data_IF_220210430583
#
_entry.id   IF_220210430583
#
_cell.length_a   1.000
_cell.length_b   1.000
_cell.length_c   1.000
_cell.angle_alpha   90.00
_cell.angle_beta   90.00
_cell.angle_gamma   90.00
#
_symmetry.space_group_name_H-M   'P 1'
#
loop_
_entity.id
_entity.type
_entity.pdbx_description
1 polymer ?
#
# COMPACT_ATOMS: atom_id res chain seq x y z
N UNK A 1 27.65 -26.50 19.47
CA UNK A 1 26.81 -25.46 20.07
C UNK A 1 25.62 -25.01 19.73
N UNK A 2 24.58 -25.95 20.07
CA UNK A 2 22.85 -25.65 19.65
C UNK A 2 22.27 -24.85 20.79
N UNK A 3 22.29 -24.00 19.42
CA UNK A 3 21.23 -22.80 19.79
C UNK A 3 19.75 -23.09 19.62
N UNK A 4 18.92 -23.47 21.26
CA UNK A 4 17.73 -23.40 21.20
C UNK A 4 16.92 -22.18 20.83
N UNK A 5 16.22 -23.19 19.55
CA UNK A 5 14.77 -22.54 18.92
C UNK A 5 13.81 -22.84 19.97
N UNK A 6 13.51 -22.19 20.77
CA UNK A 6 12.03 -22.90 22.14
C UNK A 6 11.79 -21.48 22.14
N UNK A 7 10.50 -21.22 21.64
CA UNK A 7 9.90 -20.23 22.26
C UNK A 7 9.13 -18.65 22.54
N UNK A 8 8.48 -18.48 20.59
CA UNK A 8 8.28 -17.27 20.60
C UNK A 8 6.54 -17.58 19.83
N UNK A 9 5.99 -18.90 20.94
CA UNK A 9 4.35 -19.77 20.22
C UNK A 9 3.40 -19.04 21.27
N UNK A 10 3.01 -18.21 22.17
CA UNK A 10 2.59 -17.41 23.05
C UNK A 10 2.07 -16.21 23.76
N UNK A 11 1.88 -14.87 22.40
CA UNK A 11 1.49 -14.10 22.66
C UNK A 11 0.10 -14.59 22.53
N UNK A 12 -0.56 -14.79 23.53
CA UNK A 12 -2.17 -14.93 23.71
C UNK A 12 -2.28 -13.94 22.88
N UNK A 13 -3.28 -13.40 21.72
CA UNK A 13 -4.13 -12.55 21.56
C UNK A 13 -5.30 -12.78 22.54
N UNK A 14 -5.25 -11.28 23.70
CA UNK A 14 -6.49 -11.03 24.49
C UNK A 14 -7.45 -11.35 23.75
N UNK A 15 -8.38 -12.41 23.64
CA UNK A 15 -9.27 -12.26 22.97
C UNK A 15 -10.33 -10.85 23.48
N UNK A 16 -10.66 -9.92 22.70
CA UNK A 16 -11.48 -9.11 23.09
C UNK A 16 -12.74 -9.62 23.66
N UNK A 17 -13.30 -10.01 24.53
CA UNK A 17 -15.08 -9.80 24.73
C UNK A 17 -15.58 -11.04 23.86
N UNK A 18 -15.31 -11.98 23.92
CA UNK A 18 -16.64 -13.35 23.15
C UNK A 18 -17.71 -12.52 22.92
N UNK A 19 -18.25 -12.26 23.61
CA UNK A 19 -19.52 -11.82 23.69
C UNK A 19 -19.97 -10.60 22.70
N UNK A 20 -18.81 -9.86 22.79
CA UNK A 20 -19.08 -8.81 21.57
C UNK A 20 -19.01 -9.13 20.17
N UNK A 21 -18.18 -10.22 20.03
CA UNK A 21 -17.96 -10.66 18.98
C UNK A 21 -19.33 -11.71 18.06
N UNK A 22 -19.80 -12.31 19.32
CA UNK A 22 -21.68 -12.72 18.96
C UNK A 22 -22.36 -11.63 18.38
N UNK A 23 -22.43 -10.71 19.47
CA UNK A 23 -23.22 -9.22 18.63
C UNK A 23 -22.83 -9.01 17.71
N UNK A 24 -21.55 -8.69 17.36
CA UNK A 24 -21.37 -7.95 16.35
C UNK A 24 -21.49 -9.09 14.64
N UNK A 25 -21.82 -10.34 15.19
CA UNK A 25 -21.86 -10.95 13.63
C UNK A 25 -23.28 -11.22 13.58
N UNK A 26 -24.13 -11.50 14.30
CA UNK A 26 -25.67 -11.33 14.85
C UNK A 26 -26.19 -10.12 13.97
N UNK A 27 -25.69 -8.87 14.58
CA UNK A 27 -25.84 -7.38 13.59
C UNK A 27 -25.58 -7.44 12.22
N UNK A 28 -24.66 -8.29 11.38
CA UNK A 28 -23.86 -8.24 10.76
C UNK A 28 -24.79 -9.39 9.55
N UNK A 29 -25.63 -9.98 10.16
CA UNK A 29 -26.30 -10.93 9.25
C UNK A 29 -26.91 -10.26 8.59
N UNK A 30 -26.93 -10.95 7.08
CA UNK A 30 -28.31 -10.42 6.03
C UNK A 30 -27.80 -8.92 5.71
N UNK A 31 -26.37 -8.00 6.18
CA UNK A 31 -25.92 -6.75 5.41
C UNK A 31 -24.91 -7.30 4.51
N UNK A 32 -24.93 -6.54 3.69
CA UNK A 32 -23.39 -6.43 2.83
C UNK A 32 -22.47 -4.90 2.67
N UNK A 33 -21.46 -4.55 2.72
CA UNK A 33 -20.80 -3.58 2.67
C UNK A 33 -20.05 -3.30 0.98
N UNK A 34 -20.11 -2.69 0.64
CA UNK A 34 -19.44 -1.87 -0.51
C UNK A 34 -17.58 -0.81 0.04
N UNK A 35 -16.90 -1.17 -0.73
CA UNK A 35 -15.65 -0.03 0.06
C UNK A 35 -14.79 0.04 -1.15
N UNK A 36 -14.29 0.91 -1.20
CA UNK A 36 -13.69 1.82 -2.06
C UNK A 36 -12.35 1.42 -1.28
N UNK A 37 -11.39 0.35 -1.91
CA UNK A 37 -9.87 0.67 -1.76
C UNK A 37 -8.92 1.04 -2.14
N UNK A 38 -8.03 2.26 -1.58
CA UNK A 38 -7.41 2.83 -2.45
C UNK A 38 -5.93 2.38 -3.00
N UNK A 39 -5.69 2.79 -3.92
CA UNK A 39 -3.83 2.50 -4.69
C UNK A 39 -2.94 3.02 -3.63
N UNK A 40 -1.71 2.76 -3.71
CA UNK A 40 -0.75 3.43 -2.28
C UNK A 40 0.50 3.55 -3.43
N UNK A 41 1.30 4.81 -2.70
CA UNK A 41 3.04 4.62 -3.12
C UNK A 41 3.42 4.50 -1.65
N UNK A 42 4.12 3.52 -1.95
CA UNK A 42 5.11 2.95 -1.17
C UNK A 42 6.54 3.73 -0.79
N UNK A 43 7.30 3.80 0.25
CA UNK A 43 9.10 4.34 0.01
C UNK A 43 8.47 5.52 -0.11
N UNK A 44 7.60 6.53 -0.45
CA UNK A 44 7.83 7.80 -1.17
C UNK A 44 9.00 8.66 -1.17
N UNK A 45 10.15 8.13 -2.15
CA UNK A 45 11.41 8.60 -2.48
C UNK A 45 12.33 7.69 -1.32
N UNK A 46 12.51 8.59 -0.49
CA UNK A 46 13.38 8.24 0.68
C UNK A 46 12.93 7.11 1.69
N UNK A 47 11.76 6.99 2.22
CA UNK A 47 11.72 6.31 2.99
C UNK A 47 10.79 4.65 2.72
N UNK A 48 12.35 4.38 2.05
CA UNK A 48 12.15 2.98 2.20
C UNK A 48 11.81 1.51 3.41
N UNK A 49 10.52 0.75 2.64
CA UNK A 49 9.96 -0.05 3.59
C UNK A 49 9.19 0.99 4.97
N UNK A 50 9.45 2.47 4.95
CA UNK A 50 9.05 2.52 6.76
C UNK A 50 7.95 4.14 6.14
N UNK A 51 7.71 4.58 4.75
CA UNK A 51 7.48 5.66 4.44
C UNK A 51 5.82 4.86 3.02
N UNK A 52 4.99 5.67 3.34
CA UNK A 52 3.93 5.49 2.31
C UNK A 52 2.50 6.25 2.31
N UNK A 53 1.81 6.38 1.41
CA UNK A 53 0.83 7.33 0.91
C UNK A 53 -0.56 6.52 0.38
N UNK A 54 -1.36 6.97 0.49
CA UNK A 54 -2.71 6.40 -0.01
C UNK A 54 -3.17 7.70 -1.23
N UNK A 55 -3.73 7.31 -2.13
CA UNK A 55 -4.24 7.62 -3.43
C UNK A 55 -5.52 8.30 -3.48
N UNK A 56 -6.12 8.56 -3.96
CA UNK A 56 -7.83 9.16 -4.43
C UNK A 56 -8.02 8.11 -5.44
N UNK A 57 -7.12 7.98 -6.67
CA UNK A 57 -7.33 7.00 -7.65
C UNK A 57 -5.91 6.84 -8.37
N UNK A 58 -5.50 5.57 -8.27
CA UNK A 58 -7.09 3.92 -8.67
C UNK A 58 -7.30 3.95 -7.37
N UNK A 59 -8.29 2.99 -7.24
CA UNK A 59 -9.05 2.29 -5.86
C UNK A 59 -9.89 0.77 -6.37
N UNK A 60 -9.50 -0.22 -5.80
CA UNK A 60 -10.43 -1.66 -6.47
C UNK A 60 -11.99 -1.21 -5.29
N UNK A 61 -12.65 -1.99 -6.02
CA UNK A 61 -13.94 -1.91 -5.29
C UNK A 61 -14.71 -3.58 -4.52
N UNK A 62 -14.80 -3.28 -3.69
CA UNK A 62 -14.79 -4.44 -2.67
C UNK A 62 -16.33 -4.62 -2.41
N UNK A 63 -16.99 -5.99 -2.77
CA UNK A 63 -18.20 -6.47 -2.04
C UNK A 63 -18.09 -7.53 -0.64
N UNK A 64 -18.55 -7.15 0.42
CA UNK A 64 -18.59 -8.36 1.58
C UNK A 64 -19.97 -8.42 2.07
N UNK A 65 -19.89 -9.84 2.36
CA UNK A 65 -21.41 -10.03 3.39
C UNK A 65 -20.95 -11.37 4.32
N UNK A 66 -21.16 -11.19 5.44
CA UNK A 66 -21.03 -12.49 6.48
C UNK A 66 -21.76 -13.41 6.13
N UNK A 67 -21.12 -14.74 6.02
CA UNK A 67 -21.82 -16.14 5.67
C UNK A 67 -21.67 -17.12 7.43
N UNK A 68 -22.71 -17.84 7.71
CA UNK A 68 -22.65 -18.68 8.73
C UNK A 68 -21.34 -19.64 8.76
N UNK A 69 -20.90 -20.17 7.44
CA UNK A 69 -19.88 -21.47 7.38
C UNK A 69 -18.26 -20.49 7.90
N UNK A 70 -17.61 -20.85 8.57
CA UNK A 70 -16.52 -20.53 8.92
C UNK A 70 -15.78 -20.51 7.56
N UNK A 71 -15.66 -19.79 6.84
CA UNK A 71 -14.71 -19.53 5.30
C UNK A 71 -15.07 -18.77 4.55
N UNK A 72 -14.08 -18.19 3.24
CA UNK A 72 -13.84 -17.08 2.81
C UNK A 72 -14.21 -17.70 1.44
N UNK A 73 -15.25 -17.29 0.75
CA UNK A 73 -15.86 -17.68 -0.49
C UNK A 73 -14.85 -15.95 -1.32
N UNK A 74 -14.74 -15.93 -2.34
CA UNK A 74 -13.87 -15.53 -3.38
C UNK A 74 -14.46 -15.15 -4.67
N UNK A 75 -15.09 -14.18 -5.30
CA UNK A 75 -14.93 -13.72 -6.62
C UNK A 75 -14.28 -12.80 -7.01
N UNK A 76 -14.05 -13.01 -8.35
CA UNK A 76 -13.43 -11.73 -9.11
C UNK A 76 -14.13 -11.66 -10.37
N UNK A 77 -14.15 -10.09 -10.52
CA UNK A 77 -14.77 -10.04 -11.56
C UNK A 77 -13.94 -9.13 -12.72
N UNK A 78 -12.73 -8.96 -12.46
CA UNK A 78 -11.79 -8.45 -13.50
C UNK A 78 -10.76 -9.56 -14.00
N UNK A 79 -10.22 -9.36 -14.96
CA UNK A 79 -9.54 -10.44 -16.01
C UNK A 79 -8.28 -10.72 -16.03
N UNK A 80 -7.62 -10.41 -14.83
CA UNK A 80 -6.34 -11.04 -14.14
C UNK A 80 -6.13 -11.77 -13.80
N UNK A 81 -7.28 -13.04 -13.93
CA UNK A 81 -7.23 -14.67 -13.51
C UNK A 81 -6.21 -14.60 -12.31
N UNK A 82 -6.88 -13.87 -11.19
CA UNK A 82 -5.90 -13.83 -9.65
C UNK A 82 -7.10 -15.04 -8.75
N UNK A 83 -6.31 -15.74 -8.30
CA UNK A 83 -6.30 -17.13 -7.72
C UNK A 83 -7.75 -16.55 -6.72
N UNK A 84 -8.99 -17.72 -6.70
CA UNK A 84 -10.07 -18.17 -5.81
C UNK A 84 -9.83 -18.94 -4.67
N UNK A 85 -9.39 -19.51 -4.28
CA UNK A 85 -8.68 -20.22 -3.60
C UNK A 85 -8.16 -19.25 -2.30
N UNK A 86 -8.80 -19.27 -1.14
CA UNK A 86 -8.65 -18.17 0.14
C UNK A 86 -6.93 -18.36 0.34
N UNK A 87 -6.27 -19.76 0.52
CA UNK A 87 -5.29 -19.65 0.81
C UNK A 87 -4.23 -19.35 -0.40
N UNK A 88 -4.37 -18.88 -1.59
CA UNK A 88 -3.89 -18.10 -2.45
C UNK A 88 -4.03 -16.63 -3.17
N UNK A 89 -5.37 -16.06 -2.33
CA UNK A 89 -5.25 -14.89 -2.56
C UNK A 89 -4.76 -14.05 -1.39
N UNK A 90 -4.52 -12.90 -1.57
CA UNK A 90 -4.08 -11.68 -0.85
C UNK A 90 -4.99 -11.39 -0.01
N UNK A 91 -6.22 -11.28 -0.06
CA UNK A 91 -7.60 -10.69 0.51
C UNK A 91 -7.97 -12.19 1.51
N UNK A 92 -8.15 -13.42 0.71
CA UNK A 92 -8.15 -14.37 1.27
C UNK A 92 -7.60 -15.13 2.88
N UNK A 93 -6.40 -15.15 2.79
CA UNK A 93 -5.47 -15.01 4.02
C UNK A 93 -5.66 -14.06 4.90
N UNK A 94 -5.69 -12.99 4.54
CA UNK A 94 -6.18 -11.80 5.68
C UNK A 94 -7.58 -12.20 6.41
N UNK A 95 -8.83 -12.62 5.61
CA UNK A 95 -10.26 -12.49 5.88
C UNK A 95 -9.85 -14.29 6.97
N UNK A 96 -9.31 -15.38 6.41
CA UNK A 96 -8.95 -16.29 7.15
C UNK A 96 -8.81 -15.91 8.70
N UNK A 97 -7.12 -15.51 8.80
CA UNK A 97 -7.00 -15.32 9.73
C UNK A 97 -8.11 -13.97 10.80
N UNK A 98 -9.24 -13.36 10.12
CA UNK A 98 -9.94 -12.64 11.02
C UNK A 98 -11.07 -13.77 11.12
N UNK A 99 -11.44 -14.76 10.30
CA UNK A 99 -12.12 -16.03 10.54
C UNK A 99 -12.02 -16.72 12.06
N UNK A 100 -10.47 -16.85 12.07
CA UNK A 100 -9.59 -17.30 13.25
C UNK A 100 -9.91 -16.56 14.37
N UNK A 101 -9.98 -15.73 14.33
CA UNK A 101 -9.95 -14.61 15.36
C UNK A 101 -10.87 -14.25 15.89
N UNK A 102 -12.40 -14.50 14.73
CA UNK A 102 -13.77 -14.93 15.44
C UNK A 102 -14.02 -16.10 16.15
N UNK A 103 -13.60 -16.58 16.64
CA UNK A 103 -13.21 -18.24 16.78
C UNK A 103 -14.04 -19.34 15.56
N UNK A 104 -14.12 -19.44 14.55
CA UNK A 104 -14.80 -19.93 14.07
C UNK A 104 -16.41 -19.72 13.42
N UNK A 105 -16.88 -18.57 14.18
CA UNK A 105 -18.20 -18.67 14.28
C UNK A 105 -19.15 -17.79 13.24
N UNK A 106 -18.20 -17.45 12.01
CA UNK A 106 -18.37 -17.02 10.96
C UNK A 106 -17.52 -16.93 9.96
N UNK A 107 -17.89 -16.66 8.72
CA UNK A 107 -17.00 -16.89 7.15
C UNK A 107 -17.40 -15.19 6.75
N UNK A 108 -16.90 -15.02 5.50
CA UNK A 108 -17.05 -14.10 4.13
C UNK A 108 -16.82 -14.30 3.42
N UNK A 109 -17.76 -13.99 2.52
CA UNK A 109 -18.16 -13.72 0.87
C UNK A 109 -17.95 -12.65 0.10
N UNK A 110 -16.56 -12.79 -0.29
CA UNK A 110 -16.36 -11.31 -1.12
C UNK A 110 -16.10 -11.16 -2.62
N UNK A 111 -16.94 -10.61 -3.03
CA UNK A 111 -16.69 -9.97 -4.32
C UNK A 111 -15.86 -8.70 -5.30
N UNK A 112 -14.46 -9.21 -5.30
CA UNK A 112 -13.33 -8.14 -6.01
C UNK A 112 -13.47 -7.27 -7.08
N UNK A 113 -13.98 -6.35 -7.82
CA UNK A 113 -12.99 -5.69 -8.57
C UNK A 113 -12.41 -5.00 -8.66
N UNK A 114 -10.97 -5.78 -9.09
CA UNK A 114 -9.77 -5.05 -9.25
C UNK A 114 -9.31 -4.32 -10.51
N UNK A 115 -9.13 -3.08 -10.45
CA UNK A 115 -9.21 -1.71 -10.93
C UNK A 115 -7.49 -1.25 -10.77
N UNK A 116 -6.49 -1.30 -9.83
CA UNK A 116 -5.29 -1.81 -9.66
C UNK A 116 -4.24 -2.82 -9.93
N UNK A 117 -3.71 -2.38 -11.80
CA UNK A 117 -3.38 -3.73 -12.31
C UNK A 117 -2.36 -4.25 -11.22
N UNK A 118 -2.51 -5.67 -11.22
CA UNK A 118 -1.60 -6.83 -10.04
C UNK A 118 0.09 -6.42 -10.45
N UNK A 119 1.04 -5.59 -9.91
CA UNK A 119 2.58 -6.09 -10.40
C UNK A 119 2.62 -4.56 -10.73
N UNK A 120 1.91 -3.68 -10.55
CA UNK A 120 1.71 -2.25 -11.26
C UNK A 120 3.06 -1.31 -10.39
N UNK A 121 3.22 -1.43 -8.87
CA UNK A 121 3.85 -0.94 -8.16
C UNK A 121 3.24 0.25 -7.28
N UNK A 122 1.79 0.21 -7.61
CA UNK A 122 0.86 1.04 -6.90
C UNK A 122 -0.32 0.72 -5.71
N UNK A 123 0.84 -0.55 -5.26
CA UNK A 123 -0.04 -1.08 -3.69
C UNK A 123 -1.30 -2.50 -4.00
N UNK A 124 -1.33 -2.31 -5.49
CA UNK A 124 -2.19 -3.71 -5.64
C UNK A 124 -2.66 -4.64 -4.71
N UNK A 125 -1.80 -5.49 -4.08
CA UNK A 125 -1.81 -6.63 -2.96
C UNK A 125 -2.29 -5.85 -1.64
N UNK A 126 -1.78 -4.93 -1.40
CA UNK A 126 -2.29 -4.05 0.19
C UNK A 126 -3.54 -3.20 -0.16
N UNK A 127 -4.18 -2.99 -1.07
CA UNK A 127 -5.42 -2.54 -1.71
C UNK A 127 -6.55 -3.51 -1.08
N UNK A 128 -6.34 -4.80 -2.17
CA UNK A 128 -6.91 -6.27 -1.81
C UNK A 128 -6.90 -6.74 -0.25
N UNK A 129 -5.70 -6.48 0.38
CA UNK A 129 -5.75 -7.37 1.79
C UNK A 129 -6.43 -6.18 2.49
N UNK A 130 -6.08 -5.11 2.85
CA UNK A 130 -6.61 -3.77 3.40
C UNK A 130 -7.90 -3.62 3.35
N UNK A 131 -8.58 -4.26 1.67
CA UNK A 131 -9.80 -3.50 1.51
C UNK A 131 -11.03 -4.44 1.84
N UNK A 132 -10.30 -5.87 2.23
CA UNK A 132 -11.31 -6.95 2.67
C UNK A 132 -11.65 -6.85 4.09
N UNK A 133 -10.21 -6.80 5.25
CA UNK A 133 -10.80 -6.44 6.13
C UNK A 133 -10.94 -5.37 7.11
N UNK A 134 -10.52 -4.49 6.13
CA UNK A 134 -11.67 -3.09 6.62
C UNK A 134 -13.38 -3.10 6.12
N UNK A 135 -13.52 -3.84 5.49
CA UNK A 135 -15.21 -4.41 4.60
C UNK A 135 -15.71 -5.06 5.65
N UNK A 136 -14.42 -6.12 6.04
CA UNK A 136 -15.39 -7.09 7.26
C UNK A 136 -15.51 -6.58 8.28
N UNK A 137 -14.32 -5.90 8.82
CA UNK A 137 -14.33 -5.08 10.16
C UNK A 137 -15.74 -4.52 10.41
N UNK A 138 -16.16 -2.99 8.50
CA UNK A 138 -16.80 -2.75 8.56
C UNK A 138 -18.37 -3.22 9.13
N UNK A 139 -18.64 -4.19 8.73
CA UNK A 139 -19.69 -5.68 8.75
C UNK A 139 -20.01 -5.95 10.17
N UNK A 140 -18.87 -6.08 11.06
CA UNK A 140 -18.87 -6.23 12.32
C UNK A 140 -18.67 -4.89 13.56
N UNK A 141 -19.12 -3.97 12.86
CA UNK A 141 -18.84 -2.71 13.90
C UNK A 141 -17.83 -2.71 14.45
N UNK A 142 -16.73 -2.19 13.73
CA UNK A 142 -15.72 -2.46 14.10
C UNK A 142 -14.90 -2.57 15.47
N UNK A 143 -15.19 -3.98 15.50
CA UNK A 143 -14.72 -4.36 16.74
C UNK A 143 -12.72 -4.60 16.73
N UNK A 144 -12.68 -4.93 15.63
CA UNK A 144 -10.93 -4.79 15.42
C UNK A 144 -10.17 -3.46 15.77
N UNK A 145 -9.22 -3.04 16.35
CA UNK A 145 -8.51 -1.98 15.88
C UNK A 145 -7.90 -1.53 14.55
N UNK A 146 -7.71 -0.56 14.18
CA UNK A 146 -6.64 -0.40 13.00
C UNK A 146 -4.84 -1.11 12.99
N UNK A 147 -5.11 -1.46 14.22
CA UNK A 147 -3.44 -2.58 14.54
C UNK A 147 -3.14 -3.69 14.06
N UNK A 148 -4.73 -4.50 14.31
CA UNK A 148 -5.33 -5.92 14.37
C UNK A 148 -5.41 -6.26 12.16
N UNK A 149 -5.97 -5.00 12.37
CA UNK A 149 -6.44 -4.69 10.77
C UNK A 149 -4.84 -4.88 9.73
N UNK A 150 -4.15 -4.12 9.76
CA UNK A 150 -2.97 -4.05 9.58
C UNK A 150 -2.02 -5.67 9.73
N UNK A 151 -2.13 -5.92 10.65
CA UNK A 151 -1.53 -7.49 11.36
C UNK A 151 -2.12 -8.17 10.29
N UNK A 152 -3.65 -8.55 10.10
CA UNK A 152 -3.92 -9.43 8.80
C UNK A 152 -3.72 -9.61 7.95
N UNK A 153 -3.78 -7.46 7.27
CA UNK A 153 -3.55 -7.36 5.99
C UNK A 153 -1.95 -7.58 5.94
N UNK A 154 -1.00 -7.67 6.42
CA UNK A 154 0.60 -8.66 5.94
C UNK A 154 0.30 -9.33 5.83
N UNK A 155 -0.27 -10.62 6.15
CA UNK A 155 -0.24 -11.68 5.92
C UNK A 155 -0.33 -12.12 4.20
N UNK A 156 -1.19 -11.04 3.72
CA UNK A 156 -1.35 -11.26 2.27
C UNK A 156 -0.49 -10.55 1.39
N UNK A 157 0.24 -9.93 2.06
CA UNK A 157 1.78 -8.93 1.71
C UNK A 157 2.47 -9.98 1.91
N UNK A 158 3.15 -10.93 2.75
CA UNK A 158 3.72 -11.95 2.69
C UNK A 158 3.38 -12.99 1.64
N UNK A 159 2.22 -12.90 1.35
CA UNK A 159 1.80 -13.77 0.70
C UNK A 159 2.45 -13.49 -0.75
N UNK A 160 2.13 -12.22 -1.26
CA UNK A 160 2.63 -11.94 -2.25
C UNK A 160 4.08 -11.31 -2.55
N UNK A 161 4.81 -10.87 -1.65
CA UNK A 161 6.56 -10.79 -1.29
C UNK A 161 7.19 -11.39 -1.10
N UNK A 162 6.80 -12.37 -0.36
CA UNK A 162 7.37 -12.93 0.51
C UNK A 162 8.00 -12.71 1.84
N UNK A 163 7.91 -11.41 2.58
CA UNK A 163 8.31 -10.51 3.38
C UNK A 163 7.04 -9.63 4.03
N UNK A 164 6.62 -9.43 5.35
CA UNK A 164 5.52 -8.43 5.81
C UNK A 164 5.94 -6.92 5.85
N UNK A 165 5.73 -6.26 5.41
CA UNK A 165 5.37 -4.66 4.79
C UNK A 165 4.03 -4.34 4.74
N UNK A 166 4.20 -3.32 5.60
CA UNK A 166 2.98 -2.22 6.27
C UNK A 166 3.09 -0.78 5.45
N UNK A 167 3.84 -0.20 4.76
CA UNK A 167 4.58 1.01 4.00
C UNK A 167 2.93 1.00 3.04
N UNK A 168 2.28 0.10 2.37
CA UNK A 168 1.28 0.00 1.63
C UNK A 168 0.27 -0.13 1.99
N UNK A 169 -0.03 -1.01 3.57
CA UNK A 169 -1.26 -1.13 4.14
C UNK A 169 -1.42 -0.30 4.86
N UNK A 170 -1.07 0.21 5.50
CA UNK A 170 -0.98 1.48 6.14
C UNK A 170 -1.81 2.30 6.10
N UNK A 171 -1.49 3.16 5.19
CA UNK A 171 -2.18 4.19 4.43
C UNK A 171 -3.07 3.49 3.45
N UNK A 172 -3.63 2.41 3.47
CA UNK A 172 -5.08 1.87 2.95
C UNK A 172 -5.94 1.93 4.02
N UNK A 173 -5.50 1.70 5.30
CA UNK A 173 -6.26 1.77 6.24
C UNK A 173 -6.37 3.07 7.09
N UNK A 174 -5.40 3.79 7.53
CA UNK A 174 -4.96 5.09 8.17
C UNK A 174 -5.90 5.91 6.81
N UNK A 175 -5.13 6.27 5.33
CA UNK A 175 -5.57 7.16 5.03
C UNK A 175 -4.07 8.19 5.50
N UNK A 176 -4.09 9.31 3.93
CA UNK A 176 -2.66 10.00 4.20
C UNK A 176 -1.43 9.74 4.03
N UNK A 177 -0.51 10.02 4.68
CA UNK A 177 0.84 9.51 4.68
C UNK A 177 1.12 8.78 6.06
N UNK A 178 1.41 7.58 5.96
CA UNK A 178 2.24 7.01 6.92
C UNK A 178 3.59 6.96 7.26
N UNK A 179 3.98 6.82 8.89
CA UNK A 179 5.17 6.39 8.94
C UNK A 179 5.16 4.75 9.64
N UNK A 180 5.89 4.28 9.25
CA UNK A 180 5.71 2.77 10.40
C UNK A 180 7.14 2.31 11.08
N UNK A 181 7.11 3.33 12.08
CA UNK A 181 8.57 3.13 13.23
C UNK A 181 8.92 1.47 13.62
N UNK A 182 8.02 0.88 13.63
CA UNK A 182 8.55 -0.68 13.62
C UNK A 182 7.39 -1.58 13.69
N UNK A 183 7.96 -2.89 13.34
CA UNK A 183 6.94 -3.72 12.32
C UNK A 183 6.37 -4.75 13.97
N UNK A 184 6.89 -4.37 14.78
CA UNK A 184 7.51 -5.39 16.39
C UNK A 184 7.77 -5.19 17.29
N UNK A 185 7.35 -4.62 17.90
CA UNK A 185 5.52 -4.28 17.99
C UNK A 185 5.47 -3.20 16.55
N UNK A 186 4.11 -3.68 16.04
CA UNK A 186 3.60 -2.30 15.33
C UNK A 186 3.03 -1.61 15.68
N UNK A 187 4.13 -0.14 15.43
CA UNK A 187 3.75 1.18 15.68
C UNK A 187 3.64 2.56 14.14
N UNK A 188 2.80 2.49 13.91
CA UNK A 188 2.09 3.28 13.04
C UNK A 188 2.00 5.03 13.44
N UNK A 189 2.52 5.66 13.16
CA UNK A 189 2.37 7.03 12.92
C UNK A 189 2.01 7.55 11.36
N UNK A 190 0.71 8.52 11.74
CA UNK A 190 -0.09 8.96 10.97
C UNK A 190 0.58 10.71 10.37
N UNK A 191 1.41 10.84 9.25
CA UNK A 191 2.27 12.15 9.14
C UNK A 191 1.05 13.29 8.45
N UNK A 192 1.13 14.10 8.62
CA UNK A 192 -0.04 15.17 8.14
C UNK A 192 0.89 16.17 6.95
N UNK A 193 0.26 15.81 6.14
CA UNK A 193 1.07 16.70 4.71
C UNK A 193 -0.02 17.59 3.80
N UNK A 194 0.36 18.64 3.20
CA UNK A 194 -0.03 19.85 2.56
C UNK A 194 -1.27 19.38 2.07
N UNK A 195 -1.95 20.22 0.78
CA UNK A 195 -2.59 19.24 -0.57
C UNK A 195 -1.35 19.07 -1.65
N UNK A 196 -1.80 17.87 -1.99
CA UNK A 196 -0.27 17.67 -3.07
C UNK A 196 -1.53 16.54 -3.58
N UNK A 197 -0.55 16.85 -5.27
CA UNK A 197 -1.21 16.43 -6.51
C UNK A 197 -0.19 15.28 -6.73
N UNK A 198 -0.50 13.98 -7.23
CA UNK A 198 0.52 13.47 -7.39
C UNK A 198 -0.20 12.41 -8.47
N UNK A 199 1.40 12.68 -9.57
CA UNK A 199 0.97 12.24 -11.15
C UNK A 199 2.11 10.71 -11.24
N UNK A 200 1.32 9.44 -11.54
CA UNK A 200 1.94 8.37 -12.27
C UNK A 200 1.63 8.20 -13.54
N UNK A 201 2.96 7.11 -13.73
CA UNK A 201 3.04 6.57 -15.00
C UNK A 201 3.24 5.45 -14.57
N UNK A 202 2.28 4.26 -15.17
CA UNK A 202 3.03 2.60 -15.18
C UNK A 202 3.09 2.49 -16.18
N UNK A 203 3.97 2.57 -16.70
CA UNK A 203 4.93 1.45 -17.95
C UNK A 203 4.34 -0.46 -17.98
N UNK A 204 3.63 -0.66 -19.40
CA UNK A 204 3.02 -1.81 -19.02
C UNK A 204 3.95 -3.17 -19.46
N UNK A 205 4.95 -3.35 -18.24
CA UNK A 205 6.24 -3.93 -17.89
C UNK A 205 5.93 -4.88 -16.48
N UNK A 206 6.61 -5.63 -16.25
CA UNK A 206 6.29 -6.34 -15.09
C UNK A 206 7.62 -6.33 -14.56
N UNK A 207 7.60 -5.79 -13.20
CA UNK A 207 9.23 -5.91 -12.27
C UNK A 207 8.60 -6.73 -11.12
N UNK A 208 8.95 -7.70 -10.80
CA UNK A 208 8.49 -8.42 -9.96
C UNK A 208 8.92 -7.80 -8.67
N UNK A 209 8.44 -7.96 -7.24
CA UNK A 209 8.67 -7.08 -5.93
C UNK A 209 10.13 -8.05 -5.26
N UNK A 210 9.91 -9.06 -5.41
CA UNK A 210 10.95 -10.01 -5.04
C UNK A 210 12.53 -10.10 -6.19
N UNK A 211 12.40 -9.59 -6.93
CA UNK A 211 13.61 -9.25 -8.40
C UNK A 211 14.06 -7.54 -7.78
N UNK A 212 13.02 -6.67 -7.63
CA UNK A 212 13.57 -5.71 -7.23
C UNK A 212 13.97 -5.72 -5.77
N UNK A 213 13.86 -6.33 -5.34
CA UNK A 213 14.50 -6.57 -3.40
C UNK A 213 15.49 -7.24 -3.94
N UNK A 214 15.82 -8.55 -4.35
CA UNK A 214 17.48 -9.01 -4.74
C UNK A 214 18.16 -8.76 -4.99
N UNK A 215 18.26 -7.62 -6.15
CA UNK A 215 19.14 -6.85 -6.60
C UNK A 215 19.39 -5.60 -5.11
N UNK A 216 19.22 -5.65 -4.42
CA UNK A 216 19.58 -4.33 -3.67
C UNK A 216 20.68 -4.87 -2.72
N UNK A 217 21.59 -4.21 -2.14
CA UNK A 217 22.78 -3.92 -1.82
C UNK A 217 22.31 -4.28 -0.33
N UNK A 218 23.15 -5.86 0.26
CA UNK A 218 22.96 -6.04 1.69
C UNK A 218 23.93 -5.31 2.89
N UNK A 219 24.63 -3.82 2.18
CA UNK A 219 25.58 -3.26 3.07
C UNK A 219 25.53 -2.16 1.92
N UNK A 220 25.60 -1.24 3.25
CA UNK A 220 25.39 0.64 2.74
C UNK A 220 26.51 1.38 3.41
N UNK A 221 27.35 2.04 3.16
CA UNK A 221 27.92 2.96 3.45
C UNK A 221 27.38 4.12 4.40
N UNK A 222 28.15 4.45 5.31
CA UNK A 222 27.72 5.24 6.79
C UNK A 222 27.04 6.36 5.94
N UNK A 223 28.27 6.98 4.80
CA UNK A 223 27.99 8.25 4.75
C UNK A 223 26.58 8.23 4.04
N UNK A 224 26.19 7.37 3.34
CA UNK A 224 24.74 7.07 2.37
C UNK A 224 23.94 7.31 3.23
N UNK A 225 24.01 6.21 4.21
CA UNK A 225 22.74 5.95 5.23
C UNK A 225 22.61 7.45 6.07
N UNK A 226 24.02 8.05 6.76
CA UNK A 226 23.12 9.40 7.19
C UNK A 226 22.67 10.52 6.69
N UNK A 227 22.87 10.39 4.88
CA UNK A 227 22.26 11.40 3.82
C UNK A 227 21.01 10.91 3.59
N UNK A 228 20.46 9.53 3.83
CA UNK A 228 19.00 9.08 3.53
C UNK A 228 18.34 9.41 4.94
N UNK A 229 18.85 8.87 6.15
CA UNK A 229 17.92 9.31 7.42
C UNK A 229 17.44 11.02 7.38
N UNK A 230 18.76 11.77 7.27
CA UNK A 230 18.90 13.23 6.72
C UNK A 230 17.51 13.76 6.08
N UNK A 231 17.47 13.16 4.55
CA UNK A 231 16.20 13.32 3.59
C UNK A 231 14.77 12.89 4.12
N UNK A 232 14.70 11.69 5.45
CA UNK A 232 14.16 10.96 5.25
C UNK A 232 12.89 11.98 6.35
N UNK A 233 13.97 12.53 7.37
CA UNK A 233 13.79 13.28 8.88
C UNK A 233 13.09 14.50 8.23
N UNK A 234 13.84 15.09 7.02
CA UNK A 234 13.42 16.88 6.27
C UNK A 234 12.36 16.83 5.66
N UNK A 235 11.91 14.97 5.31
CA UNK A 235 10.65 14.91 4.19
C UNK A 235 9.56 14.71 5.49
N UNK A 236 9.69 14.41 6.11
CA UNK A 236 8.55 14.17 7.53
C UNK A 236 8.07 15.25 7.77
N UNK A 237 9.22 15.98 7.80
CA UNK A 237 9.41 17.96 8.71
C UNK A 237 9.11 18.51 7.74
N UNK A 238 9.01 18.70 6.70
CA UNK A 238 8.20 19.11 5.31
C UNK A 238 6.85 18.78 5.27
N UNK A 239 6.49 17.81 5.09
CA UNK A 239 5.23 17.62 5.16
C UNK A 239 4.42 18.40 6.34
N UNK A 240 4.71 17.92 7.65
CA UNK A 240 4.25 18.26 8.92
C UNK A 240 4.26 20.11 8.69
N UNK A 241 5.09 20.64 8.64
CA UNK A 241 5.16 22.12 8.40
C UNK A 241 4.11 22.57 6.83
N UNK A 242 4.07 21.82 6.44
CA UNK A 242 3.26 22.54 4.52
C UNK A 242 4.62 23.20 3.93
N UNK A 243 5.90 22.63 4.38
CA UNK A 243 6.97 23.42 3.73
C UNK A 243 7.32 22.62 1.86
N UNK A 244 6.81 23.19 1.63
CA UNK A 244 7.17 22.42 -0.14
C UNK A 244 8.49 22.67 -0.72
N UNK A 245 8.95 23.67 -0.37
CA UNK A 245 10.88 23.56 -0.90
C UNK A 245 11.49 22.62 0.19
N UNK A 246 11.32 22.21 1.44
CA UNK A 246 11.56 21.34 1.91
C UNK A 246 11.22 20.10 1.59
N UNK A 247 10.09 19.24 1.28
CA UNK A 247 9.62 18.99 0.76
C UNK A 247 10.45 18.39 -0.39
N UNK A 248 10.65 19.24 -1.42
CA UNK A 248 11.51 18.99 -2.73
C UNK A 248 12.50 18.65 -2.45
N UNK A 249 13.29 19.45 -1.57
CA UNK A 249 14.48 18.92 -1.74
C UNK A 249 14.82 18.13 -1.18
N UNK A 250 13.92 17.15 -0.21
CA UNK A 250 13.95 15.72 0.77
C UNK A 250 13.67 14.83 -0.07
N UNK A 251 13.03 14.57 -1.42
CA UNK A 251 12.70 13.75 -2.10
C UNK A 251 13.88 13.26 -3.03
N UNK A 252 15.03 12.53 -2.42
CA UNK A 252 16.09 12.39 -3.20
C UNK A 252 16.59 11.07 -2.32
N UNK A 253 16.54 9.53 -2.70
CA UNK A 253 17.07 8.15 -2.61
C UNK A 253 18.30 8.22 -3.28
N UNK A 254 19.23 7.79 -2.37
CA UNK A 254 20.94 7.56 -2.55
C UNK A 254 21.16 5.99 -2.32
N UNK A 255 20.33 5.46 -1.92
CA UNK A 255 20.61 4.05 -1.27
C UNK A 255 20.17 2.82 -2.30
N UNK A 256 18.58 2.71 -2.48
CA UNK A 256 17.45 2.27 -3.57
C UNK A 256 17.24 2.54 -4.86
N UNK A 257 16.97 3.82 -5.09
CA UNK A 257 16.52 3.96 -6.67
C UNK A 257 17.73 3.86 -7.40
N UNK A 258 19.14 4.13 -6.99
CA UNK A 258 20.08 4.15 -7.77
C UNK A 258 20.35 2.66 -8.39
N UNK A 259 19.79 1.87 -7.64
CA UNK A 259 19.76 0.12 -7.93
C UNK A 259 18.71 -0.27 -8.89
N UNK A 260 17.57 0.50 -7.97
CA UNK A 260 16.19 -0.17 -9.08
C UNK A 260 15.83 0.71 -10.04
N UNK A 261 16.56 2.09 -10.41
CA UNK A 261 16.29 2.57 -11.59
C UNK A 261 16.10 1.89 -13.23
N UNK A 262 17.24 0.92 -13.26
CA UNK A 262 17.79 0.20 -14.34
C UNK A 262 16.60 -0.60 -14.75
N UNK A 263 15.84 -1.14 -13.92
CA UNK A 263 14.56 -1.90 -14.04
C UNK A 263 13.24 -1.00 -14.74
N UNK A 264 13.55 -0.05 -14.98
CA UNK A 264 12.70 0.79 -15.30
C UNK A 264 13.05 1.55 -16.56
N UNK A 265 12.64 1.78 -17.93
CA UNK A 265 12.81 2.34 -18.88
C UNK A 265 12.67 3.59 -18.70
N UNK A 266 13.57 4.79 -19.50
CA UNK A 266 13.08 6.01 -19.35
C UNK A 266 13.39 6.58 -18.20
N UNK A 267 13.30 6.09 -16.90
CA UNK A 267 13.12 6.70 -15.48
C UNK A 267 14.03 7.88 -15.42
N UNK A 268 15.11 7.78 -15.57
CA UNK A 268 16.05 9.50 -15.33
C UNK A 268 15.39 10.21 -16.17
N UNK A 269 15.09 9.87 -17.34
CA UNK A 269 14.25 11.24 -18.28
C UNK A 269 13.05 11.48 -17.39
N UNK A 270 12.40 10.72 -17.37
CA UNK A 270 11.21 11.19 -16.90
C UNK A 270 11.00 12.09 -15.93
N UNK A 271 12.19 11.35 -14.69
CA UNK A 271 12.25 11.99 -13.49
C UNK A 271 12.85 13.38 -13.86
N UNK A 272 14.10 13.86 -14.38
CA UNK A 272 14.47 14.89 -14.48
C UNK A 272 13.46 15.73 -15.36
N UNK A 273 12.70 15.62 -16.57
CA UNK A 273 12.08 16.24 -17.22
C UNK A 273 10.20 16.46 -16.18
N UNK A 274 10.11 15.91 -15.21
CA UNK A 274 9.42 16.58 -14.62
C UNK A 274 9.58 17.23 -13.22
N UNK A 275 10.51 17.27 -13.43
CA UNK A 275 11.32 18.15 -12.55
C UNK A 275 11.49 19.97 -13.57
N UNK A 276 11.65 19.54 -14.24
CA UNK A 276 11.68 20.72 -15.46
C UNK A 276 10.34 21.65 -15.65
N UNK A 277 9.40 20.84 -15.78
CA UNK A 277 7.97 20.98 -15.86
C UNK A 277 7.37 21.19 -14.22
N UNK A 278 8.19 21.19 -13.35
CA UNK A 278 8.05 21.73 -11.87
C UNK A 278 7.17 21.30 -11.34
N UNK A 279 7.26 20.02 -11.34
CA UNK A 279 7.29 18.64 -9.74
C UNK A 279 7.75 19.14 -8.77
N UNK A 280 7.97 18.83 -7.84
CA UNK A 280 8.53 19.06 -6.43
C UNK A 280 9.44 18.00 -6.39
N UNK A 281 9.25 17.04 -6.73
CA UNK A 281 9.79 15.43 -6.64
C UNK A 281 9.31 14.43 -6.82
N UNK A 282 9.76 13.68 -7.02
CA UNK A 282 9.31 11.63 -6.94
C UNK A 282 10.35 10.50 -7.31
N UNK A 283 9.85 9.61 -7.52
CA UNK A 283 11.00 8.42 -7.87
C UNK A 283 9.91 7.32 -8.28
N UNK A 284 10.54 5.99 -7.91
CA UNK A 284 9.92 4.78 -7.97
C UNK A 284 8.61 4.41 -6.64
N UNK A 285 7.71 4.16 -7.47
CA UNK A 285 6.31 3.89 -6.61
C UNK A 285 6.74 2.58 -6.12
N UNK A 286 6.68 1.65 -5.02
CA UNK A 286 7.08 0.42 -4.25
C UNK A 286 8.32 0.24 -4.92
N UNK A 287 8.00 -1.05 -5.06
CA UNK A 287 8.75 -2.31 -5.89
C UNK A 287 9.28 -1.59 -7.90
N UNK A 288 8.25 -0.62 -7.98
CA UNK A 288 8.33 -0.28 -9.59
C UNK A 288 6.97 -1.74 -10.16
N UNK A 289 6.87 -1.19 -11.60
CA UNK A 289 7.23 -0.42 -12.44
C UNK A 289 7.18 1.07 -12.36
N UNK A 290 5.73 1.29 -11.83
CA UNK A 290 5.33 2.57 -11.93
C UNK A 290 6.20 3.70 -10.86
N UNK A 291 6.32 5.10 -11.94
CA UNK A 291 6.96 6.33 -11.40
C UNK A 291 5.85 7.43 -10.98
N UNK A 292 6.01 8.19 -9.79
CA UNK A 292 5.27 8.78 -9.58
C UNK A 292 5.74 10.46 -8.89
N UNK A 293 5.17 11.39 -9.47
CA UNK A 293 5.71 12.57 -9.12
C UNK A 293 5.09 13.69 -8.47
N UNK A 294 5.37 14.23 -7.44
CA UNK A 294 4.18 15.04 -6.48
C UNK A 294 4.64 16.82 -7.36
N UNK A 295 3.20 17.09 -7.08
CA UNK A 295 3.21 18.43 -7.42
C UNK A 295 2.46 19.48 -6.43
N UNK A 296 2.45 20.49 -6.61
CA UNK A 296 1.44 21.45 -5.40
C UNK A 296 0.48 21.63 -5.91
N UNK A 297 -0.06 21.91 -7.17
CA UNK A 297 -1.58 22.38 -7.89
C UNK A 297 -1.72 21.52 -9.14
N UNK A 298 -3.12 21.36 -9.46
CA UNK A 298 -3.22 20.68 -10.50
C UNK A 298 -2.68 20.75 -12.20
N UNK A 299 -2.38 22.57 -11.84
CA UNK A 299 -1.90 22.52 -13.60
C UNK A 299 -0.62 22.53 -13.47
N UNK A 300 0.38 22.21 -12.64
CA UNK A 300 1.33 21.60 -12.99
C UNK A 300 1.62 20.10 -12.46
N UNK A 301 0.52 19.51 -11.83
CA UNK A 301 0.50 17.91 -11.89
C UNK A 301 0.12 17.31 -13.36
N UNK A 302 -1.30 18.54 -14.66
CA UNK A 302 -1.15 17.80 -15.68
C UNK A 302 -0.06 18.57 -16.65
N UNK A 303 0.53 19.24 -16.40
CA UNK A 303 1.76 19.37 -17.24
C UNK A 303 2.71 18.08 -16.90
N UNK A 304 3.07 17.62 -16.17
CA UNK A 304 3.99 16.88 -15.82
C UNK A 304 3.54 14.86 -16.35
N UNK A 305 2.44 14.78 -16.11
CA UNK A 305 1.14 13.88 -17.04
C UNK A 305 2.10 13.56 -18.31
N UNK A 306 1.52 14.65 -19.29
CA UNK A 306 2.16 15.26 -20.41
C UNK A 306 3.46 14.90 -20.75
N UNK A 307 4.02 15.66 -19.89
CA UNK A 307 5.39 14.89 -20.10
C UNK A 307 5.96 13.47 -19.84
N UNK A 308 5.90 13.11 -19.23
CA UNK A 308 5.53 11.83 -18.71
C UNK A 308 4.76 10.65 -19.99
N UNK A 309 3.72 11.21 -20.71
CA UNK A 309 3.40 10.76 -21.97
C UNK A 309 3.51 10.35 -22.74
N UNK A 310 4.42 11.79 -23.42
CA UNK A 310 5.32 12.35 -24.79
C UNK A 310 6.33 11.48 -24.13
N UNK A 311 7.37 11.11 -23.32
CA UNK A 311 8.45 10.74 -23.21
C UNK A 311 8.19 8.91 -23.38
N UNK A 312 6.61 8.34 -22.58
CA UNK A 312 6.36 6.82 -22.84
C UNK A 312 6.02 6.63 -24.22
N UNK A 313 5.57 7.61 -24.98
CA UNK A 313 4.94 7.27 -26.44
C UNK A 313 6.80 7.26 -27.42
N UNK A 314 6.97 8.28 -26.85
CA UNK A 314 8.74 8.25 -27.83
C UNK A 314 9.38 6.60 -27.06
N UNK A 315 9.16 6.04 -26.26
CA UNK A 315 9.03 4.56 -25.88
C UNK A 315 9.04 3.24 -26.60
N UNK A 316 7.80 4.10 -27.09
CA UNK A 316 6.75 2.55 -28.02
C UNK A 316 5.99 1.29 -26.92
N UNK A 317 6.76 1.70 -25.42
CA UNK A 317 6.09 0.80 -24.38
C UNK A 317 4.69 0.97 -23.92
N UNK A 318 3.81 0.57 -24.05
CA UNK A 318 2.39 0.56 -23.44
C UNK A 318 2.40 1.18 -21.64
N UNK A 319 1.61 2.40 -21.73
CA UNK A 319 1.37 2.82 -20.55
C UNK A 319 -0.19 3.43 -19.87
N UNK A 320 -0.13 3.59 -19.13
CA UNK A 320 -1.34 3.82 -18.30
C UNK A 320 -0.76 5.38 -17.71
N UNK A 321 -1.34 6.54 -17.44
CA UNK A 321 -1.04 7.60 -16.62
C UNK A 321 -2.27 7.42 -15.36
N UNK A 322 -2.16 8.43 -14.32
CA UNK A 322 -3.09 8.52 -13.27
C UNK A 322 -2.62 10.50 -13.00
N UNK A 323 -3.74 11.43 -13.04
CA UNK A 323 -3.58 12.20 -11.87
C UNK A 323 -4.45 12.58 -10.50
N UNK A 324 -3.86 12.28 -9.33
CA UNK A 324 -4.45 12.36 -8.28
C UNK A 324 -3.94 12.91 -7.11
N UNK A 325 -4.89 12.59 -6.22
CA UNK A 325 -4.64 13.48 -5.00
C UNK A 325 -4.10 12.18 -3.75
N UNK A 326 -3.22 13.07 -2.34
CA UNK A 326 -4.15 12.52 -1.35
C UNK A 326 -5.31 11.77 -0.33
N UNK A 327 -5.71 10.23 -0.62
CA UNK A 327 -6.27 10.19 0.32
C UNK A 327 -6.28 10.05 1.39
N UNK A 328 -6.90 10.44 2.14
CA UNK A 328 -6.76 10.94 3.79
C UNK A 328 -7.88 10.42 4.61
N UNK A 329 -8.91 9.55 3.87
CA UNK A 329 -9.43 8.62 4.61
C UNK A 329 -9.28 7.26 4.74
N UNK A 330 -8.39 6.75 3.98
CA UNK A 330 -8.09 5.31 3.68
C UNK A 330 -9.40 4.38 2.80
N UNK A 331 -9.59 2.88 3.01
CA UNK A 331 -10.61 2.26 2.62
C UNK A 331 -11.74 3.22 3.32
N UNK A 332 -13.14 3.31 2.53
CA UNK A 332 -13.95 3.91 2.66
C UNK A 332 -15.26 3.09 2.34
N UNK A 333 -16.76 3.18 3.16
CA UNK A 333 -17.52 2.68 2.69
C UNK A 333 -18.19 3.81 1.59
N UNK A 334 -18.92 2.51 0.51
CA UNK A 334 -19.82 3.21 -0.53
C UNK A 334 -20.96 3.79 -0.23
N UNK A 335 -21.51 4.58 0.10
CA UNK A 335 -22.99 4.82 0.42
C UNK A 335 -24.42 4.80 -0.59
#
# INVERSE_FOLDING_TARGET
MKFQIDRISNLKFQISNPIMHLKAIASARNKSVTVHSPGTVANMVCGFDVLGMALNDPYDVMTIKLIDEPAVIIHNTDHYGLPTDPQRNVAGVALLDMVERLNNKAGFDITIEKRIMPGSGIGSSAASSAGAVVAANHLLNHIFSNEDLIQMAMLGEKLASGVKHADNIAPCIYGGVTLIRSIHPLDVISVPSPPLYVTLVHPQIEVRTEDARQILRKQILLKDAIRQWGNIAALVTGLMKSDYELISRSLEDVLIEPVRSILIPAFAEVKSKSLEAGALGGGISGSGPSIFMLSRDEATALQVEKTMQDIYTGTGIPFHTYVTTVNREGVKPVC
#
